data_IF_663376787037
#
_entry.id   IF_663376787037
#
_cell.length_a   1.000
_cell.length_b   1.000
_cell.length_c   1.000
_cell.angle_alpha   90.00
_cell.angle_beta   90.00
_cell.angle_gamma   90.00
#
_symmetry.space_group_name_H-M   'P 1'
#
loop_
_entity.id
_entity.type
_entity.pdbx_description
1 polymer ?
#
# COMPACT_ATOMS: atom_id res chain seq x y z
N UNK A 1 -15.87 -57.64 -5.01
CA UNK A 1 -15.00 -57.78 -3.81
C UNK A 1 -14.59 -56.83 -3.12
N UNK A 2 -15.14 -55.98 -1.72
CA UNK A 2 -14.55 -54.86 -0.84
C UNK A 2 -14.21 -53.28 -1.33
N UNK A 3 -14.97 -52.67 -1.06
CA UNK A 3 -15.34 -51.49 -0.88
C UNK A 3 -14.25 -51.09 0.55
N UNK A 4 -13.23 -50.20 0.41
CA UNK A 4 -12.83 -49.79 1.59
C UNK A 4 -12.65 -47.91 1.44
N UNK A 5 -13.44 -47.86 2.54
CA UNK A 5 -13.87 -46.00 3.03
C UNK A 5 -12.39 -45.75 3.35
N UNK A 6 -12.19 -44.43 2.91
CA UNK A 6 -11.61 -43.55 3.52
C UNK A 6 -11.98 -42.41 4.33
N UNK A 7 -12.03 -41.87 5.51
CA UNK A 7 -12.85 -41.04 6.04
C UNK A 7 -12.72 -39.67 5.92
N UNK A 8 -13.58 -38.38 5.60
CA UNK A 8 -13.42 -37.25 6.17
C UNK A 8 -12.75 -36.57 6.88
N UNK A 9 -11.60 -36.06 6.39
CA UNK A 9 -10.95 -35.39 7.52
C UNK A 9 -11.43 -33.72 7.80
N UNK A 10 -12.01 -33.61 9.21
CA UNK A 10 -12.38 -32.34 9.55
C UNK A 10 -11.68 -31.48 9.53
N UNK A 11 -12.10 -30.24 8.99
CA UNK A 11 -10.86 -28.86 9.07
C UNK A 11 -11.52 -28.44 10.71
N UNK A 12 -10.16 -28.51 11.70
CA UNK A 12 -10.36 -27.70 12.33
C UNK A 12 -9.93 -26.88 12.50
N UNK A 13 -10.53 -25.27 13.08
CA UNK A 13 -10.01 -23.71 13.63
C UNK A 13 -8.79 -24.08 14.65
N UNK A 14 -7.98 -23.45 14.67
CA UNK A 14 -6.63 -23.72 15.44
C UNK A 14 -6.84 -22.65 16.24
N UNK A 15 -7.64 -22.46 17.19
CA UNK A 15 -6.91 -21.02 18.55
C UNK A 15 -7.81 -21.26 19.78
N UNK A 16 -7.49 -22.51 20.62
CA UNK A 16 -7.84 -22.19 22.27
C UNK A 16 -6.73 -22.64 23.14
N UNK A 17 -6.06 -21.62 23.46
CA UNK A 17 -5.32 -21.70 24.91
C UNK A 17 -4.68 -22.70 25.48
N UNK A 18 -3.10 -22.58 25.41
CA UNK A 18 -2.51 -23.13 26.48
C UNK A 18 -1.59 -22.10 27.90
N UNK A 19 -2.38 -22.77 29.33
CA UNK A 19 -1.78 -21.84 30.08
C UNK A 19 -0.20 -21.31 30.55
N UNK A 20 -0.16 -20.86 31.75
CA UNK A 20 0.83 -19.73 31.49
C UNK A 20 2.20 -20.45 31.76
N UNK A 21 3.53 -19.80 31.29
CA UNK A 21 4.39 -20.04 31.72
C UNK A 21 5.25 -18.74 32.38
N UNK A 22 5.63 -18.98 33.99
CA UNK A 22 6.07 -17.57 34.53
C UNK A 22 7.02 -16.84 34.40
N UNK A 23 7.06 -15.79 33.71
CA UNK A 23 8.23 -14.70 33.94
C UNK A 23 8.34 -13.94 35.32
N UNK A 24 9.55 -13.66 35.32
CA UNK A 24 9.95 -13.07 36.46
C UNK A 24 9.94 -11.44 36.28
N UNK A 25 9.23 -10.77 37.19
CA UNK A 25 8.75 -9.50 37.19
C UNK A 25 9.91 -8.46 36.67
N UNK A 26 10.61 -7.74 35.79
CA UNK A 26 11.21 -6.19 36.22
C UNK A 26 9.94 -5.00 35.69
N UNK A 27 9.46 -4.48 36.67
CA UNK A 27 8.27 -3.30 36.69
C UNK A 27 8.78 -2.20 36.43
N UNK A 28 8.73 -1.95 35.12
CA UNK A 28 8.99 -0.08 34.71
C UNK A 28 7.70 -0.13 34.42
N UNK A 29 7.05 0.90 34.97
CA UNK A 29 6.05 1.59 35.02
C UNK A 29 5.26 1.65 34.17
N UNK A 30 4.42 1.07 33.57
CA UNK A 30 3.19 1.44 31.83
C UNK A 30 2.66 2.87 32.26
N UNK A 31 2.57 3.38 32.79
CA UNK A 31 1.75 4.06 33.40
C UNK A 31 2.03 5.29 33.38
N UNK A 32 3.56 5.82 33.00
CA UNK A 32 3.99 6.89 32.63
C UNK A 32 4.52 7.24 31.13
N UNK A 33 4.25 6.06 30.55
CA UNK A 33 4.35 6.26 28.76
C UNK A 33 2.58 6.24 28.37
N UNK A 34 1.62 6.20 29.08
CA UNK A 34 0.76 6.64 29.17
C UNK A 34 -0.10 8.16 28.97
N UNK A 35 0.52 8.10 30.13
CA UNK A 35 0.44 9.80 30.31
C UNK A 35 1.31 11.00 29.12
N UNK A 36 1.91 10.41 28.50
CA UNK A 36 2.90 10.96 27.76
C UNK A 36 2.65 11.15 26.71
N UNK A 37 2.27 10.10 26.17
CA UNK A 37 1.08 10.01 24.96
C UNK A 37 -0.49 10.54 25.16
N UNK A 38 -1.06 10.75 26.20
CA UNK A 38 -2.63 11.52 26.75
C UNK A 38 -2.04 12.72 26.18
N UNK A 39 -0.82 13.52 26.58
CA UNK A 39 -0.65 15.04 26.98
C UNK A 39 -0.25 15.31 25.43
N UNK A 40 -0.05 14.76 24.30
CA UNK A 40 0.12 14.99 23.06
C UNK A 40 -0.84 15.13 22.02
N UNK A 41 -1.92 14.19 22.17
CA UNK A 41 -3.02 13.72 21.47
C UNK A 41 -3.96 14.88 22.70
N UNK A 42 -3.82 15.38 23.41
CA UNK A 42 -4.62 16.45 23.79
C UNK A 42 -3.83 18.00 23.49
N UNK A 43 -2.55 18.14 23.29
CA UNK A 43 -1.97 19.23 22.50
C UNK A 43 -2.72 19.12 21.48
N UNK A 44 -2.34 17.95 20.40
CA UNK A 44 -2.87 18.45 18.77
C UNK A 44 -4.04 18.90 18.77
N UNK A 45 -4.85 17.74 19.74
CA UNK A 45 -6.48 18.40 19.99
C UNK A 45 -6.79 19.90 19.97
N UNK A 46 -6.06 20.66 21.12
CA UNK A 46 -5.88 21.98 21.09
C UNK A 46 -5.25 22.83 20.42
N UNK A 47 -4.60 22.29 19.75
CA UNK A 47 -3.37 23.10 18.47
C UNK A 47 -4.73 23.46 17.15
N UNK A 48 -5.60 22.14 17.08
CA UNK A 48 -6.07 22.52 16.28
C UNK A 48 -7.10 23.14 16.36
N UNK A 49 -8.22 23.62 17.72
CA UNK A 49 -8.98 24.46 18.12
C UNK A 49 -8.57 25.44 17.93
N UNK A 50 -7.43 26.34 17.92
CA UNK A 50 -6.93 27.38 17.58
C UNK A 50 -7.00 28.69 16.47
N UNK A 51 -6.97 27.54 15.13
CA UNK A 51 -6.81 28.27 14.27
C UNK A 51 -7.93 28.64 13.52
N UNK A 52 -8.54 29.83 13.80
CA UNK A 52 -9.42 30.35 12.84
C UNK A 52 -10.29 29.71 12.23
N UNK A 53 -11.85 30.07 12.62
CA UNK A 53 -13.23 29.99 12.22
C UNK A 53 -14.01 29.02 11.33
N UNK A 54 -13.24 28.04 10.56
CA UNK A 54 -12.89 27.39 9.59
C UNK A 54 -13.60 25.77 10.08
N UNK A 55 -13.60 25.49 11.63
CA UNK A 55 -13.67 23.92 12.29
C UNK A 55 -15.28 24.18 12.15
N UNK A 56 -16.12 25.00 12.35
CA UNK A 56 -17.64 24.55 12.31
C UNK A 56 -18.33 23.78 10.15
N UNK A 57 -17.37 24.37 9.20
CA UNK A 57 -17.89 24.53 8.33
C UNK A 57 -16.84 22.57 8.29
N UNK A 58 -16.38 22.80 8.54
CA UNK A 58 -15.95 21.04 8.20
C UNK A 58 -16.77 20.04 8.58
N UNK A 59 -17.19 20.12 9.71
CA UNK A 59 -18.19 19.01 10.37
C UNK A 59 -19.38 18.55 10.17
N UNK A 60 -19.90 20.16 9.26
CA UNK A 60 -21.20 20.14 8.30
C UNK A 60 -21.01 19.48 7.33
N UNK A 61 -19.80 18.95 6.57
CA UNK A 61 -19.91 18.52 5.10
C UNK A 61 -19.61 17.54 5.46
N UNK A 62 -20.01 16.50 6.54
CA UNK A 62 -20.03 14.80 7.02
C UNK A 62 -21.28 14.82 7.49
N UNK A 63 -22.09 15.82 7.45
CA UNK A 63 -23.41 15.34 8.03
C UNK A 63 -24.29 14.88 7.15
N UNK A 64 -25.06 13.70 7.18
CA UNK A 64 -25.45 12.74 6.29
C UNK A 64 -24.74 11.99 5.24
N UNK A 65 -25.90 11.56 4.20
CA UNK A 65 -25.21 10.98 2.91
C UNK A 65 -24.06 12.11 1.80
N UNK A 66 -23.30 11.51 1.82
CA UNK A 66 -22.40 12.24 0.39
C UNK A 66 -23.68 11.70 -0.85
N UNK A 67 -23.46 12.82 -1.82
CA UNK A 67 -23.79 12.84 -3.30
C UNK A 67 -22.75 12.90 -4.09
N UNK A 68 -22.46 12.17 -4.54
CA UNK A 68 -20.85 12.15 -5.37
C UNK A 68 -21.27 11.82 -6.62
N UNK A 69 -21.20 13.07 -7.84
CA UNK A 69 -21.12 12.94 -9.40
C UNK A 69 -19.99 13.11 -9.88
N UNK A 70 -19.80 12.16 -11.28
CA UNK A 70 -18.88 12.50 -12.25
C UNK A 70 -19.85 13.20 -13.26
N UNK A 71 -19.25 14.86 -13.77
CA UNK A 71 -19.77 15.25 -14.36
C UNK A 71 -18.38 15.65 -15.73
N UNK A 72 -18.91 16.03 -16.90
CA UNK A 72 -17.85 16.59 -17.61
C UNK A 72 -18.18 15.52 -19.23
N UNK A 73 -17.00 15.40 -20.38
CA UNK A 73 -17.20 14.55 -21.11
C UNK A 73 -15.79 15.00 -22.11
N UNK A 74 -15.65 13.84 -22.75
CA UNK A 74 -14.38 13.81 -24.01
C UNK A 74 -12.84 14.24 -23.22
N UNK A 75 -13.02 13.35 -21.98
CA UNK A 75 -11.88 13.57 -20.92
C UNK A 75 -11.52 15.02 -20.52
N UNK A 76 -12.27 16.15 -20.23
CA UNK A 76 -13.12 17.21 -19.33
C UNK A 76 -13.69 16.79 -18.18
N UNK A 77 -13.30 15.18 -17.44
CA UNK A 77 -14.02 14.88 -16.53
C UNK A 77 -13.92 15.93 -15.26
N UNK A 78 -14.77 15.96 -14.11
CA UNK A 78 -14.28 15.93 -12.90
C UNK A 78 -15.26 15.37 -12.13
N UNK A 79 -14.77 14.87 -10.77
CA UNK A 79 -15.35 14.52 -9.73
C UNK A 79 -16.28 15.70 -8.49
N UNK A 80 -17.25 15.23 -8.32
CA UNK A 80 -17.84 16.23 -7.53
C UNK A 80 -18.72 15.58 -6.43
N UNK A 81 -18.06 16.27 -5.26
CA UNK A 81 -19.34 15.92 -3.79
C UNK A 81 -19.83 16.83 -3.08
N UNK A 82 -21.48 16.47 -3.00
CA UNK A 82 -22.20 17.47 -2.52
C UNK A 82 -22.50 18.91 -3.32
N UNK A 83 -21.75 18.61 -4.91
CA UNK A 83 -21.80 19.74 -5.51
C UNK A 83 -20.68 20.74 -5.68
N UNK A 84 -20.28 20.44 -5.22
CA UNK A 84 -18.15 21.33 -4.79
C UNK A 84 -17.43 19.95 -5.95
N UNK A 85 -16.81 20.80 -6.29
CA UNK A 85 -15.78 20.13 -7.35
C UNK A 85 -15.09 19.04 -6.14
N UNK A 86 -14.19 17.96 -6.22
CA UNK A 86 -13.68 17.21 -5.62
C UNK A 86 -12.64 16.30 -6.42
N UNK A 87 -11.46 16.49 -5.74
CA UNK A 87 -9.96 15.57 -6.67
C UNK A 87 -9.79 14.93 -5.09
N UNK A 88 -9.61 13.50 -5.25
CA UNK A 88 -9.51 12.52 -4.69
C UNK A 88 -8.04 12.64 -4.44
N UNK A 89 -7.01 12.99 -3.60
CA UNK A 89 -5.67 12.83 -3.05
C UNK A 89 -5.46 12.14 -1.79
N UNK A 90 -4.79 11.17 -2.09
CA UNK A 90 -4.83 10.19 -0.88
C UNK A 90 -4.43 8.77 -1.08
N UNK A 91 -4.22 7.27 -0.03
CA UNK A 91 -3.79 6.32 -0.41
C UNK A 91 -4.23 5.59 0.14
N UNK A 92 -4.31 3.84 0.05
CA UNK A 92 -4.65 2.72 0.52
C UNK A 92 -3.87 2.89 1.74
N UNK A 93 -4.84 2.76 3.10
CA UNK A 93 -4.55 3.06 4.30
C UNK A 93 -4.55 1.93 4.99
N UNK A 94 -3.68 1.79 5.79
CA UNK A 94 -3.84 0.34 6.90
C UNK A 94 -4.66 1.18 8.04
N UNK A 95 -5.30 0.14 9.18
CA UNK A 95 -6.35 0.93 10.29
C UNK A 95 -5.11 1.38 10.71
N UNK A 96 -5.25 2.31 11.69
CA UNK A 96 -4.35 3.23 12.94
C UNK A 96 -3.66 4.53 11.85
N UNK A 97 -3.38 4.39 11.10
CA UNK A 97 -2.63 5.43 10.44
C UNK A 97 -3.23 6.95 9.58
N UNK A 98 -5.17 7.09 9.78
CA UNK A 98 -5.85 7.68 8.95
C UNK A 98 -5.35 9.48 9.83
N UNK A 99 -4.95 9.36 11.04
CA UNK A 99 -4.95 10.44 11.76
C UNK A 99 -3.30 11.07 11.22
N UNK A 100 -2.30 9.75 10.96
CA UNK A 100 -1.09 10.75 10.02
C UNK A 100 -1.25 11.06 8.67
N UNK A 101 -2.39 10.23 7.70
CA UNK A 101 -2.40 10.61 6.62
C UNK A 101 -2.96 11.43 6.30
N UNK A 102 -3.88 12.02 7.82
CA UNK A 102 -4.64 13.29 7.36
C UNK A 102 -3.72 14.65 7.55
N UNK A 103 -2.81 14.43 8.29
CA UNK A 103 -1.52 15.80 8.89
C UNK A 103 -0.71 15.32 7.61
N UNK A 104 -0.32 14.32 6.63
CA UNK A 104 -0.13 14.67 5.48
C UNK A 104 -0.27 15.49 4.37
N UNK A 105 -1.87 15.91 5.23
CA UNK A 105 -2.69 16.60 3.66
C UNK A 105 -3.45 15.75 2.74
N UNK A 106 -3.57 14.46 2.57
CA UNK A 106 -4.82 13.77 2.07
C UNK A 106 -6.03 14.16 2.63
N UNK A 107 -6.87 14.27 1.33
CA UNK A 107 -8.12 14.13 1.49
C UNK A 107 -9.44 12.69 1.52
N UNK A 108 -8.58 11.95 0.94
CA UNK A 108 -9.18 10.46 0.76
C UNK A 108 -8.21 9.72 0.63
N UNK A 109 -9.09 8.09 0.81
CA UNK A 109 -8.58 7.34 1.53
C UNK A 109 -9.22 5.99 0.49
N UNK A 110 -8.29 5.01 0.30
CA UNK A 110 -8.85 3.56 -0.36
C UNK A 110 -9.12 2.59 0.88
N UNK A 111 -9.94 1.60 0.43
CA UNK A 111 -9.80 0.53 1.57
C UNK A 111 -9.35 -0.77 0.71
N UNK A 112 -9.63 -2.20 0.95
CA UNK A 112 -9.55 -3.18 -0.19
C UNK A 112 -10.67 -4.26 0.44
N UNK A 113 -11.46 -3.55 1.48
CA UNK A 113 -13.26 -4.42 2.16
C UNK A 113 -13.75 -3.15 2.64
N UNK A 114 -14.46 -3.61 3.01
CA UNK A 114 -15.88 -2.31 3.92
C UNK A 114 -14.76 -2.88 5.84
N UNK A 115 -14.77 -1.98 5.88
CA UNK A 115 -14.28 -1.41 7.18
C UNK A 115 -14.62 -0.63 7.97
N UNK A 116 -15.77 -0.75 8.86
CA UNK A 116 -16.76 0.62 9.03
C UNK A 116 -16.09 1.56 10.35
N UNK A 117 -15.35 0.42 11.56
CA UNK A 117 -14.46 1.48 11.88
C UNK A 117 -13.30 2.44 11.33
N UNK A 118 -13.21 2.19 10.35
CA UNK A 118 -12.37 2.86 9.30
C UNK A 118 -13.39 4.02 8.43
N UNK A 119 -14.32 3.89 8.27
CA UNK A 119 -15.10 4.79 7.55
C UNK A 119 -15.59 5.90 8.42
N UNK A 120 -15.98 5.11 10.02
CA UNK A 120 -16.11 6.29 10.82
C UNK A 120 -14.97 6.95 11.53
N UNK A 121 -13.67 6.55 11.46
CA UNK A 121 -12.42 7.24 12.02
C UNK A 121 -12.21 8.20 10.75
N UNK A 122 -12.69 7.87 9.37
CA UNK A 122 -12.28 8.70 8.12
C UNK A 122 -13.47 9.81 8.54
N UNK A 123 -14.83 9.86 8.43
CA UNK A 123 -15.63 11.04 8.57
C UNK A 123 -15.15 11.64 10.26
N UNK A 124 -14.64 11.44 11.25
CA UNK A 124 -14.03 12.07 12.26
C UNK A 124 -13.17 13.06 11.73
N UNK A 125 -12.12 12.32 10.81
CA UNK A 125 -11.22 13.08 10.34
C UNK A 125 -11.33 14.14 9.55
N UNK A 126 -12.94 14.19 8.72
CA UNK A 126 -12.96 15.02 7.66
C UNK A 126 -11.85 14.08 5.79
N UNK A 127 -12.00 12.76 5.95
CA UNK A 127 -11.22 12.41 4.79
C UNK A 127 -12.52 11.59 4.52
N UNK A 128 -12.45 11.14 2.91
CA UNK A 128 -13.87 10.38 2.01
C UNK A 128 -13.02 9.27 1.79
N UNK A 129 -13.78 8.06 1.35
CA UNK A 129 -13.30 6.77 1.53
C UNK A 129 -13.79 6.07 0.13
N UNK A 130 -12.98 5.54 -0.82
CA UNK A 130 -13.38 4.80 -1.87
C UNK A 130 -13.09 3.15 -1.28
N UNK A 131 -14.36 2.85 -1.39
CA UNK A 131 -14.80 1.21 -0.46
C UNK A 131 -14.65 0.13 -1.46
N UNK A 132 -13.22 -0.60 -1.44
CA UNK A 132 -13.41 -1.54 -1.84
C UNK A 132 -14.54 -3.29 -2.04
N UNK A 133 -14.89 -3.49 -2.33
CA UNK A 133 -15.93 -4.77 -2.65
C UNK A 133 -14.93 -6.17 -2.45
N UNK A 134 -15.69 -6.96 -1.28
CA UNK A 134 -14.46 -8.18 -1.41
C UNK A 134 -15.15 -9.28 -2.43
N UNK A 135 -14.86 -8.99 -4.01
CA UNK A 135 -15.07 -9.91 -5.18
C UNK A 135 -14.28 -10.93 -5.14
N UNK A 136 -14.86 -12.38 -5.74
CA UNK A 136 -14.17 -13.57 -5.78
C UNK A 136 -13.19 -13.08 -7.02
N UNK A 137 -11.73 -14.01 -6.66
CA UNK A 137 -10.91 -13.67 -7.54
C UNK A 137 -10.60 -15.43 -8.34
N UNK A 138 -10.40 -15.51 -9.93
CA UNK A 138 -10.33 -16.22 -10.44
C UNK A 138 -9.21 -17.15 -9.95
N UNK A 139 -7.56 -16.09 -9.60
CA UNK A 139 -6.68 -16.81 -9.17
C UNK A 139 -7.11 -17.44 -7.91
N UNK A 140 -7.66 -17.20 -6.85
CA UNK A 140 -8.42 -17.73 -5.87
C UNK A 140 -9.32 -18.78 -5.48
N UNK A 141 -9.42 -19.20 -6.56
CA UNK A 141 -9.81 -20.31 -7.19
C UNK A 141 -11.70 -20.26 -7.00
N UNK A 142 -12.32 -18.73 -7.54
CA UNK A 142 -13.59 -18.58 -7.93
C UNK A 142 -14.08 -18.51 -9.13
N UNK A 143 -15.17 -19.29 -9.61
CA UNK A 143 -15.59 -20.13 -10.96
C UNK A 143 -16.85 -19.39 -11.24
N UNK A 144 -16.70 -17.94 -12.16
CA UNK A 144 -17.37 -17.25 -13.31
C UNK A 144 -18.55 -17.85 -13.92
N UNK A 145 -17.91 -19.51 -14.29
CA UNK A 145 -19.17 -20.38 -14.83
C UNK A 145 -20.13 -21.01 -13.78
N UNK A 146 -20.13 -20.60 -12.29
CA UNK A 146 -20.70 -21.09 -11.42
C UNK A 146 -22.14 -20.02 -11.14
N UNK A 147 -22.55 -20.69 -11.81
CA UNK A 147 -24.41 -19.23 -11.65
C UNK A 147 -24.80 -18.85 -10.34
N UNK A 148 -24.69 -19.96 -9.43
CA UNK A 148 -25.06 -20.40 -8.07
C UNK A 148 -24.57 -19.58 -7.26
N UNK A 149 -22.69 -19.85 -7.57
CA UNK A 149 -21.96 -19.14 -6.42
C UNK A 149 -21.79 -17.77 -7.11
N UNK A 150 -22.14 -17.14 -8.30
CA UNK A 150 -22.24 -16.33 -8.57
C UNK A 150 -23.43 -14.92 -8.08
N UNK A 151 -24.71 -15.57 -7.92
CA UNK A 151 -25.50 -15.39 -7.80
C UNK A 151 -25.59 -15.41 -6.09
N UNK A 152 -25.01 -15.82 -5.46
CA UNK A 152 -24.58 -15.95 -4.23
C UNK A 152 -23.78 -14.62 -3.64
N UNK A 153 -22.66 -14.39 -4.28
CA UNK A 153 -21.82 -13.28 -4.28
C UNK A 153 -22.37 -11.82 -4.50
N UNK A 154 -23.34 -12.27 -5.43
CA UNK A 154 -23.73 -10.73 -5.56
C UNK A 154 -25.01 -10.24 -4.53
N UNK A 155 -25.87 -11.31 -4.20
CA UNK A 155 -26.78 -11.27 -2.82
C UNK A 155 -25.89 -10.89 -1.82
N UNK A 156 -24.59 -11.63 -1.32
CA UNK A 156 -24.01 -11.30 0.01
C UNK A 156 -23.67 -9.53 -0.38
N UNK A 157 -22.87 -9.03 -1.27
CA UNK A 157 -22.51 -8.34 -2.01
C UNK A 157 -23.74 -6.51 -1.61
N UNK A 158 -24.81 -7.36 -1.96
CA UNK A 158 -26.21 -6.13 -2.18
C UNK A 158 -26.24 -6.01 -0.57
N UNK A 159 -26.09 -6.79 0.34
CA UNK A 159 -26.58 -6.79 1.63
C UNK A 159 -25.06 -5.73 2.48
N UNK A 160 -24.14 -6.14 1.94
CA UNK A 160 -22.86 -5.24 2.40
C UNK A 160 -23.36 -4.15 1.93
N UNK A 161 -23.65 -3.88 0.65
CA UNK A 161 -23.67 -1.71 0.34
C UNK A 161 -24.79 -1.58 1.08
N UNK A 162 -25.78 -2.10 1.15
CA UNK A 162 -26.86 -1.65 1.80
C UNK A 162 -26.98 -1.02 3.28
N UNK A 163 -25.75 -1.81 4.22
CA UNK A 163 -25.11 -1.87 4.94
C UNK A 163 -24.55 -0.73 5.78
N UNK A 164 -23.68 -0.06 4.61
CA UNK A 164 -22.98 1.31 4.52
C UNK A 164 -22.77 1.80 2.87
N UNK A 165 -23.77 2.24 2.60
CA UNK A 165 -24.38 3.00 1.35
C UNK A 165 -25.00 4.18 1.84
N UNK A 166 -25.17 4.82 2.94
CA UNK A 166 -25.48 6.16 3.54
C UNK A 166 -24.34 6.90 4.35
N UNK A 167 -23.17 6.22 4.41
CA UNK A 167 -22.03 6.73 5.38
C UNK A 167 -21.51 7.84 4.96
N UNK A 168 -21.26 9.35 5.84
CA UNK A 168 -21.00 9.94 5.09
C UNK A 168 -19.53 10.17 4.75
N UNK A 169 -18.69 9.51 5.16
CA UNK A 169 -17.47 9.15 4.22
C UNK A 169 -16.84 8.08 2.93
N UNK A 170 -18.02 7.56 2.38
CA UNK A 170 -18.39 7.55 1.33
C UNK A 170 -17.78 8.00 0.06
N UNK A 171 -17.40 7.94 -0.85
CA UNK A 171 -16.74 8.29 -2.10
C UNK A 171 -17.34 7.58 -3.19
N UNK A 172 -16.94 6.48 -3.35
CA UNK A 172 -16.76 6.00 -4.51
C UNK A 172 -17.14 4.27 -4.35
N UNK A 173 -17.54 3.45 -4.96
CA UNK A 173 -17.53 1.90 -4.85
C UNK A 173 -16.53 1.26 -5.67
N UNK A 174 -15.23 0.70 -5.30
CA UNK A 174 -14.51 -0.53 -6.28
C UNK A 174 -15.01 -1.71 -6.28
N UNK A 175 -15.67 -2.34 -7.32
CA UNK A 175 -15.84 -3.56 -7.40
C UNK A 175 -14.76 -4.47 -7.91
N UNK A 176 -14.59 -5.32 -6.46
CA UNK A 176 -13.37 -6.03 -6.65
C UNK A 176 -11.96 -5.41 -6.81
N UNK A 177 -10.62 -5.81 -6.61
CA UNK A 177 -9.58 -5.57 -6.56
C UNK A 177 -8.56 -6.46 -7.61
N UNK A 178 -7.80 -6.21 -8.76
CA UNK A 178 -7.40 -6.64 -9.69
C UNK A 178 -7.76 -7.77 -10.23
N UNK A 179 -9.43 -8.19 -10.51
CA UNK A 179 -9.95 -9.51 -10.92
C UNK A 179 -9.35 -10.15 -12.60
N UNK A 180 -8.46 -9.09 -13.15
CA UNK A 180 -7.95 -9.31 -14.27
C UNK A 180 -6.62 -10.00 -14.16
N UNK A 181 -6.40 -10.19 -12.64
CA UNK A 181 -4.74 -10.96 -12.73
C UNK A 181 -4.69 -12.28 -12.37
N UNK A 182 -4.35 -12.98 -13.58
CA UNK A 182 -4.03 -14.41 -13.68
C UNK A 182 -5.52 -15.17 -13.92
N UNK A 183 -6.41 -14.14 -14.29
CA UNK A 183 -7.71 -14.40 -15.20
C UNK A 183 -8.30 -14.93 -16.77
N UNK A 184 -8.60 -15.37 -16.73
CA UNK A 184 -8.51 -16.41 -17.94
C UNK A 184 -10.49 -16.13 -18.64
N UNK A 185 -11.33 -15.95 -17.76
CA UNK A 185 -13.11 -16.19 -17.37
C UNK A 185 -13.02 -14.57 -17.78
N UNK A 186 -13.77 -14.58 -19.43
CA UNK A 186 -14.42 -13.12 -19.49
C UNK A 186 -16.03 -12.73 -18.62
N UNK A 187 -16.47 -14.00 -18.53
CA UNK A 187 -17.57 -13.80 -17.40
C UNK A 187 -17.37 -12.55 -16.22
N UNK A 188 -16.09 -12.87 -15.60
CA UNK A 188 -16.07 -11.94 -14.28
C UNK A 188 -16.32 -10.47 -14.68
N UNK A 189 -16.41 -9.91 -15.76
CA UNK A 189 -16.79 -8.90 -16.31
C UNK A 189 -18.53 -8.38 -15.98
N UNK A 190 -18.97 -9.42 -16.73
CA UNK A 190 -20.54 -9.62 -16.43
C UNK A 190 -20.66 -9.80 -15.31
N UNK A 191 -20.49 -10.62 -14.58
CA UNK A 191 -20.27 -10.24 -12.88
C UNK A 191 -20.51 -8.64 -11.82
N UNK A 192 -18.98 -8.13 -12.64
CA UNK A 192 -18.67 -6.69 -12.33
C UNK A 192 -19.92 -5.98 -13.06
N UNK A 193 -20.76 -5.97 -14.02
CA UNK A 193 -21.72 -5.26 -14.51
C UNK A 193 -22.54 -5.22 -13.85
N UNK A 194 -23.16 -6.93 -13.56
CA UNK A 194 -24.53 -6.91 -12.29
C UNK A 194 -24.14 -6.39 -11.07
N UNK A 195 -22.94 -6.39 -10.34
CA UNK A 195 -22.77 -5.56 -9.44
C UNK A 195 -23.30 -4.08 -9.40
N UNK A 196 -22.37 -3.13 -10.67
CA UNK A 196 -22.99 -2.14 -11.04
C UNK A 196 -24.30 -1.87 -11.22
N UNK A 197 -25.02 -2.76 -11.79
CA UNK A 197 -26.36 -2.65 -11.81
C UNK A 197 -26.92 -2.20 -10.64
N UNK A 198 -26.50 -3.43 -9.57
CA UNK A 198 -26.80 -3.56 -8.56
C UNK A 198 -26.79 -2.23 -7.37
N UNK A 199 -25.60 -2.06 -7.14
CA UNK A 199 -25.30 -0.49 -6.43
C UNK A 199 -25.87 0.77 -6.90
N UNK A 200 -26.03 0.73 -8.21
CA UNK A 200 -27.10 1.99 -8.58
C UNK A 200 -28.48 1.67 -8.58
N UNK A 201 -29.21 0.48 -8.36
CA UNK A 201 -30.40 0.56 -7.68
C UNK A 201 -30.49 0.74 -6.76
N UNK A 202 -29.54 0.78 -5.64
CA UNK A 202 -29.69 0.51 -4.30
C UNK A 202 -29.34 1.79 -3.22
N UNK A 203 -27.88 2.45 -4.46
CA UNK A 203 -27.19 3.46 -3.76
C UNK A 203 -26.68 4.36 -5.20
N UNK A 204 -28.08 5.03 -5.55
CA UNK A 204 -27.63 6.44 -6.42
C UNK A 204 -26.94 7.18 -6.07
N UNK A 205 -26.05 7.01 -5.09
CA UNK A 205 -25.38 8.60 -4.77
C UNK A 205 -24.29 8.54 -4.90
N UNK A 206 -23.49 7.31 -5.29
CA UNK A 206 -21.74 6.60 -5.08
C UNK A 206 -21.68 6.43 -6.54
N UNK A 207 -20.22 6.90 -7.40
CA UNK A 207 -19.67 6.02 -8.42
C UNK A 207 -19.42 4.56 -8.50
N UNK A 208 -19.25 4.03 -9.24
CA UNK A 208 -18.81 2.37 -9.29
C UNK A 208 -17.63 2.54 -10.53
N UNK A 209 -16.68 1.73 -10.36
CA UNK A 209 -15.59 1.44 -10.60
C UNK A 209 -15.35 -0.17 -10.51
N UNK A 210 -14.02 -1.14 -11.13
CA UNK A 210 -13.29 -2.10 -10.97
C UNK A 210 -12.02 -1.78 -10.90
N UNK A 211 -11.02 -1.82 -10.27
CA UNK A 211 -9.76 -1.52 -10.17
C UNK A 211 -9.07 -2.72 -10.92
N UNK A 212 -8.26 -2.20 -12.22
CA UNK A 212 -7.63 -3.05 -12.84
C UNK A 212 -5.91 -3.44 -12.38
N UNK A 213 -5.36 -4.47 -12.88
CA UNK A 213 -3.91 -4.69 -12.81
C UNK A 213 -3.37 -4.38 -13.81
N UNK A 214 -2.66 -3.20 -14.09
CA UNK A 214 -2.51 -2.23 -14.97
C UNK A 214 -3.90 -1.64 -16.16
N UNK A 215 -3.25 -1.10 -17.03
CA UNK A 215 -4.50 -1.05 -18.02
C UNK A 215 -3.65 -1.39 -19.46
N UNK A 216 -4.47 -2.20 -20.06
CA UNK A 216 -4.51 -3.41 -21.23
C UNK A 216 -5.86 -2.53 -22.36
N UNK A 217 -5.02 -2.98 -23.53
CA UNK A 217 -6.29 -2.25 -24.79
C UNK A 217 -7.39 -3.44 -24.43
N UNK A 218 -7.06 -5.10 -24.23
CA UNK A 218 -8.11 -6.16 -23.98
C UNK A 218 -8.81 -5.69 -22.84
N UNK A 219 -8.23 -5.45 -21.73
CA UNK A 219 -9.45 -5.04 -20.62
C UNK A 219 -9.76 -4.14 -20.58
N UNK A 220 -9.69 -2.73 -21.16
CA UNK A 220 -10.43 -1.76 -21.61
C UNK A 220 -11.48 -2.27 -22.51
N UNK A 221 -11.22 -3.06 -23.82
CA UNK A 221 -12.15 -3.63 -24.78
C UNK A 221 -13.62 -4.12 -23.97
N UNK A 222 -12.63 -5.28 -23.05
CA UNK A 222 -13.92 -6.18 -22.27
C UNK A 222 -14.47 -5.21 -21.60
N UNK A 223 -14.33 -4.05 -20.34
CA UNK A 223 -15.01 -3.62 -19.87
C UNK A 223 -16.18 -2.52 -20.63
N UNK A 224 -15.71 -2.01 -21.69
CA UNK A 224 -16.36 -1.21 -22.46
C UNK A 224 -17.42 -1.94 -22.97
N UNK A 225 -17.61 -3.34 -23.30
CA UNK A 225 -18.30 -4.59 -24.03
C UNK A 225 -19.07 -4.83 -22.68
N UNK A 226 -18.58 -5.17 -21.88
CA UNK A 226 -18.71 -6.50 -21.13
C UNK A 226 -19.67 -5.70 -19.53
N UNK A 227 -19.16 -4.54 -19.00
CA UNK A 227 -19.15 -3.81 -17.69
C UNK A 227 -19.87 -2.25 -18.24
N UNK A 228 -20.63 -2.23 -19.33
CA UNK A 228 -21.11 -0.88 -19.49
C UNK A 228 -21.38 0.07 -18.37
N UNK A 229 -22.11 -0.65 -17.11
CA UNK A 229 -22.22 -0.01 -15.96
C UNK A 229 -21.80 0.92 -14.98
N UNK A 230 -20.32 0.54 -15.28
CA UNK A 230 -18.94 1.58 -14.59
C UNK A 230 -18.90 2.61 -14.88
N UNK A 231 -19.06 3.54 -13.94
CA UNK A 231 -18.98 5.24 -14.06
C UNK A 231 -17.51 5.67 -14.69
N UNK A 232 -16.68 4.40 -14.10
CA UNK A 232 -14.73 5.08 -14.44
C UNK A 232 -14.44 3.58 -14.17
N UNK A 233 -13.26 3.92 -14.65
CA UNK A 233 -12.16 2.92 -15.04
C UNK A 233 -10.67 3.25 -13.90
N UNK A 234 -10.89 2.09 -13.11
CA UNK A 234 -9.39 2.40 -12.27
C UNK A 234 -8.22 1.30 -12.58
N UNK A 235 -7.33 1.77 -13.07
CA UNK A 235 -5.81 1.10 -12.59
C UNK A 235 -4.90 1.22 -11.23
N UNK A 236 -4.11 -0.12 -11.24
CA UNK A 236 -2.94 -0.10 -10.07
C UNK A 236 -2.11 -0.14 -11.70
N UNK A 237 -0.89 0.82 -11.08
CA UNK A 237 -0.04 0.77 -11.97
C UNK A 237 1.49 0.92 -10.76
N UNK A 238 2.89 0.78 -10.85
CA UNK A 238 4.04 0.84 -10.18
C UNK A 238 5.07 1.64 -11.52
N UNK A 239 5.87 0.75 -11.17
CA UNK A 239 6.96 0.97 -12.66
C UNK A 239 6.71 1.33 -13.71
N UNK A 240 4.94 0.63 -14.43
CA UNK A 240 4.68 0.69 -15.24
C UNK A 240 4.07 2.69 -15.44
N UNK A 241 3.87 3.12 -14.51
CA UNK A 241 2.96 4.73 -13.86
C UNK A 241 3.63 5.50 -14.99
N UNK A 242 5.23 5.25 -15.20
CA UNK A 242 5.97 5.97 -16.66
C UNK A 242 5.34 6.25 -17.72
N UNK A 243 4.73 4.88 -18.16
CA UNK A 243 3.85 4.96 -19.56
C UNK A 243 2.76 5.16 -19.43
N UNK A 244 1.69 5.52 -18.55
CA UNK A 244 0.26 5.36 -17.97
C UNK A 244 -0.34 6.71 -18.64
N UNK A 245 0.84 7.93 -19.25
CA UNK A 245 -0.22 9.25 -19.84
C UNK A 245 -0.63 8.82 -21.23
N UNK A 246 0.91 7.89 -21.93
CA UNK A 246 0.59 7.31 -23.24
C UNK A 246 -0.16 6.44 -23.52
N UNK A 247 -0.39 5.45 -22.26
CA UNK A 247 -1.52 4.71 -22.57
C UNK A 247 -2.60 4.70 -22.72
N UNK A 248 -2.86 6.38 -21.29
CA UNK A 248 -4.49 6.82 -21.74
C UNK A 248 -4.75 7.65 -22.51
N UNK A 249 -3.44 8.29 -23.36
CA UNK A 249 -3.77 9.04 -24.62
C UNK A 249 -3.82 7.97 -25.41
N UNK A 250 -3.06 6.90 -25.98
CA UNK A 250 -3.25 5.88 -26.78
C UNK A 250 -4.32 4.87 -26.91
N UNK A 251 -5.40 4.08 -25.88
CA UNK A 251 -6.21 3.59 -25.80
C UNK A 251 -7.73 4.34 -25.94
N UNK A 252 -8.26 4.31 -26.98
CA UNK A 252 -9.71 4.74 -27.07
C UNK A 252 -11.04 4.46 -25.70
N UNK A 253 -11.00 4.79 -24.61
CA UNK A 253 -10.97 5.22 -23.14
C UNK A 253 -12.13 5.63 -23.16
N UNK A 254 -13.53 5.66 -22.88
CA UNK A 254 -15.12 6.49 -23.18
C UNK A 254 -14.80 7.34 -21.65
N UNK A 255 -14.77 6.57 -20.59
CA UNK A 255 -14.81 6.96 -19.51
C UNK A 255 -13.86 7.57 -18.99
N UNK A 256 -13.90 8.41 -17.50
CA UNK A 256 -12.71 8.99 -16.79
C UNK A 256 -11.89 7.93 -15.95
N UNK A 257 -10.56 8.26 -15.69
CA UNK A 257 -9.81 6.97 -14.84
C UNK A 257 -9.63 7.68 -13.62
N UNK A 258 -9.50 6.71 -12.97
CA UNK A 258 -8.68 6.94 -11.61
C UNK A 258 -7.78 6.06 -11.19
N UNK A 259 -6.88 6.99 -10.52
CA UNK A 259 -5.11 5.53 -10.85
C UNK A 259 -5.57 5.30 -8.64
N UNK A 260 -5.86 4.15 -8.81
CA UNK A 260 -6.59 3.21 -7.25
C UNK A 260 -5.25 3.03 -6.68
N UNK A 261 -4.24 2.36 -7.58
CA UNK A 261 -2.80 2.18 -6.47
C UNK A 261 -1.87 2.61 -7.87
N UNK A 262 -0.95 3.21 -7.19
CA UNK A 262 0.65 3.77 -7.69
C UNK A 262 1.58 3.78 -6.41
N UNK A 263 3.18 3.68 -7.44
CA UNK A 263 3.46 3.67 -6.29
C UNK A 263 5.26 3.68 -6.36
N UNK A 264 5.88 2.63 -6.23
CA UNK A 264 7.27 2.17 -6.34
C UNK A 264 7.18 1.55 -7.67
N UNK A 265 8.35 0.97 -7.92
CA UNK A 265 8.60 -0.13 -8.92
C UNK A 265 8.36 -1.61 -8.39
N UNK A 266 7.23 -2.30 -8.73
CA UNK A 266 7.11 -3.22 -8.68
C UNK A 266 8.04 -4.47 -8.41
N UNK A 267 8.36 -5.04 -7.64
CA UNK A 267 9.65 -6.37 -7.05
C UNK A 267 9.57 -7.46 -8.43
N UNK A 268 8.55 -7.44 -9.30
CA UNK A 268 8.27 -8.09 -10.38
C UNK A 268 8.96 -7.15 -11.69
N UNK A 269 9.02 -5.88 -11.25
CA UNK A 269 9.96 -5.02 -12.65
C UNK A 269 11.02 -4.63 -12.75
N UNK A 270 11.73 -5.08 -11.39
CA UNK A 270 13.14 -4.52 -11.25
C UNK A 270 14.09 -5.78 -11.45
N UNK A 271 15.24 -5.55 -12.06
CA UNK A 271 16.41 -6.47 -11.91
C UNK A 271 16.34 -7.44 -10.47
N UNK A 272 16.56 -8.95 -10.97
CA UNK A 272 16.97 -9.83 -9.82
C UNK A 272 17.87 -10.34 -9.89
N UNK A 273 18.42 -10.60 -8.51
CA UNK A 273 20.09 -11.44 -8.37
C UNK A 273 20.07 -12.81 -9.47
N UNK A 274 21.06 -13.01 -9.32
CA UNK A 274 21.04 -14.64 -10.30
C UNK A 274 19.97 -15.84 -9.30
N UNK A 275 19.95 -15.74 -8.22
CA UNK A 275 19.02 -16.44 -7.16
C UNK A 275 17.80 -15.84 -7.07
N UNK A 276 17.48 -15.12 -7.87
CA UNK A 276 16.18 -14.58 -7.62
C UNK A 276 14.99 -13.24 -6.86
N UNK A 277 16.56 -12.81 -6.08
CA UNK A 277 16.04 -11.68 -5.08
C UNK A 277 16.33 -10.68 -5.90
N UNK A 278 14.93 -9.74 -5.88
CA UNK A 278 14.46 -8.75 -6.05
C UNK A 278 15.92 -7.48 -6.05
N UNK A 279 16.17 -6.51 -6.91
CA UNK A 279 17.12 -5.43 -6.38
C UNK A 279 16.12 -4.36 -6.06
N UNK A 280 15.89 -3.93 -4.36
CA UNK A 280 15.30 -2.99 -4.13
C UNK A 280 15.84 -1.45 -4.39
N UNK A 281 15.00 -0.72 -4.73
CA UNK A 281 15.51 0.95 -4.55
C UNK A 281 15.50 1.22 -3.52
N UNK A 282 16.53 2.59 -3.24
CA UNK A 282 16.54 2.98 -2.21
C UNK A 282 15.39 3.60 -2.03
N UNK A 283 15.23 4.05 -0.32
CA UNK A 283 13.97 5.23 -0.26
C UNK A 283 13.92 6.45 -1.21
N UNK A 284 15.25 6.91 -1.32
CA UNK A 284 15.43 7.88 -1.90
C UNK A 284 14.90 7.67 -3.16
N UNK A 285 15.52 6.62 -4.00
CA UNK A 285 15.01 6.24 -5.51
C UNK A 285 13.58 6.23 -5.55
N UNK A 286 12.69 5.70 -4.57
CA UNK A 286 11.61 4.70 -4.14
C UNK A 286 10.70 6.57 -4.39
N UNK A 287 11.15 7.65 -3.61
CA UNK A 287 10.47 8.87 -3.33
C UNK A 287 10.88 9.61 -4.92
N UNK A 288 11.68 9.99 -5.44
CA UNK A 288 12.16 10.35 -6.74
C UNK A 288 10.93 9.81 -7.99
N UNK A 289 10.64 8.05 -8.03
CA UNK A 289 9.59 7.63 -8.79
C UNK A 289 8.34 8.12 -8.41
N UNK A 290 7.98 7.99 -6.80
CA UNK A 290 6.36 8.79 -6.70
C UNK A 290 6.30 10.36 -7.66
N UNK A 291 6.82 10.81 -7.42
CA UNK A 291 7.28 12.25 -7.22
C UNK A 291 6.97 12.18 -9.28
N UNK A 292 8.03 11.45 -10.06
CA UNK A 292 8.09 11.40 -11.42
C UNK A 292 6.80 10.81 -12.15
N UNK A 293 6.27 9.76 -11.06
CA UNK A 293 5.15 9.11 -11.69
C UNK A 293 4.05 9.92 -11.88
N UNK A 294 3.39 10.20 -10.54
CA UNK A 294 2.58 11.78 -10.17
C UNK A 294 2.76 12.69 -11.32
N UNK A 295 3.96 13.24 -11.12
CA UNK A 295 4.02 14.59 -12.44
C UNK A 295 3.28 13.97 -13.66
N UNK A 296 4.14 12.72 -14.59
CA UNK A 296 3.70 12.46 -15.75
C UNK A 296 2.53 11.76 -15.66
N UNK A 297 1.66 11.04 -15.19
CA UNK A 297 0.79 9.98 -15.47
C UNK A 297 -0.32 10.64 -14.90
N UNK A 298 -0.53 11.47 -13.62
CA UNK A 298 -1.87 11.51 -12.98
C UNK A 298 -1.94 13.52 -12.78
N UNK A 299 -1.17 13.90 -12.80
CA UNK A 299 -0.86 15.88 -12.65
C UNK A 299 -1.17 16.20 -13.77
N UNK A 300 -0.53 15.54 -14.91
CA UNK A 300 -0.59 16.17 -16.12
C UNK A 300 -1.57 15.88 -17.31
N UNK A 301 -2.60 14.77 -16.67
CA UNK A 301 -3.74 14.09 -16.88
C UNK A 301 -5.02 14.66 -16.61
N UNK A 302 -4.82 15.49 -15.46
CA UNK A 302 -6.29 16.24 -15.05
C UNK A 302 -7.33 16.46 -15.77
N UNK A 303 -8.57 15.88 -15.61
CA UNK A 303 -9.82 15.90 -16.34
C UNK A 303 -9.98 14.39 -16.99
N UNK A 304 -9.11 13.78 -17.78
CA UNK A 304 -8.97 12.15 -18.03
C UNK A 304 -8.82 11.52 -16.42
N UNK A 305 -7.72 12.07 -16.10
CA UNK A 305 -7.88 10.93 -14.37
C UNK A 305 -8.15 12.10 -13.11
N UNK A 306 -9.36 11.45 -12.95
CA UNK A 306 -10.07 12.16 -11.80
C UNK A 306 -9.39 12.00 -10.08
N UNK A 307 -8.94 11.66 -9.98
CA UNK A 307 -8.11 11.39 -9.00
C UNK A 307 -7.39 10.00 -8.72
N UNK A 308 -6.60 9.81 -7.42
CA UNK A 308 -5.43 8.80 -7.23
C UNK A 308 -5.09 8.43 -6.13
N UNK A 309 -5.02 7.15 -5.85
CA UNK A 309 -4.36 6.74 -4.58
C UNK A 309 -3.09 5.97 -4.45
N UNK A 310 -1.88 6.59 -3.66
CA UNK A 310 -1.19 5.96 -3.69
C UNK A 310 -0.71 4.79 -2.70
N UNK A 311 0.05 3.58 -2.93
CA UNK A 311 0.20 2.27 -2.46
C UNK A 311 1.37 2.14 -1.65
N UNK A 312 1.37 2.07 -0.35
CA UNK A 312 0.28 2.28 0.83
C UNK A 312 0.72 3.23 1.89
N UNK A 313 0.09 3.76 2.34
CA UNK A 313 0.27 4.31 3.89
C UNK A 313 -0.28 3.55 4.98
N UNK A 314 1.22 3.24 5.10
CA UNK A 314 1.50 2.45 6.78
C UNK A 314 2.66 1.72 5.83
N UNK A 315 2.80 0.40 6.42
CA UNK A 315 3.89 -0.38 5.94
C UNK A 315 3.00 -2.15 5.72
N UNK A 316 3.95 -2.95 4.89
CA UNK A 316 3.47 -4.13 4.52
C UNK A 316 4.74 -5.31 4.46
N UNK A 317 4.85 -6.29 4.65
CA UNK A 317 5.63 -7.62 4.36
C UNK A 317 5.08 -7.68 2.62
N UNK A 318 6.08 -7.34 2.14
CA UNK A 318 5.95 -7.98 0.63
C UNK A 318 7.72 -8.20 -0.13
N UNK A 319 8.14 -9.16 -0.18
CA UNK A 319 9.50 -9.41 -0.66
C UNK A 319 10.55 -8.84 0.74
N UNK A 320 10.14 -7.73 0.68
CA UNK A 320 11.14 -7.21 1.92
C UNK A 320 10.22 -5.86 3.11
N UNK A 321 10.31 -6.07 4.05
CA UNK A 321 9.35 -4.95 4.76
C UNK A 321 9.00 -3.75 4.39
N UNK A 322 10.10 -3.26 3.26
CA UNK A 322 10.12 -1.53 3.11
C UNK A 322 9.74 -1.51 1.92
N UNK A 323 9.35 -2.67 0.80
CA UNK A 323 9.08 -2.65 -1.04
C UNK A 323 7.96 -1.10 -0.77
N UNK A 324 7.14 -1.44 -0.28
CA UNK A 324 5.98 -0.73 -0.43
C UNK A 324 5.45 0.57 0.45
N UNK A 325 5.56 -0.01 1.53
CA UNK A 325 5.24 1.31 2.58
C UNK A 325 5.89 2.53 2.93
N UNK A 326 5.09 3.32 2.75
CA UNK A 326 5.64 4.93 3.06
C UNK A 326 6.11 5.19 4.58
N UNK A 327 5.81 4.33 5.59
CA UNK A 327 5.58 4.32 6.89
C UNK A 327 6.46 2.77 7.22
N UNK A 328 7.69 3.05 8.08
CA UNK A 328 7.90 1.91 8.56
C UNK A 328 7.31 1.54 9.38
N UNK A 329 7.68 0.05 10.06
CA UNK A 329 6.51 -0.70 10.99
C UNK A 329 5.94 0.24 12.22
N UNK A 330 6.97 1.23 12.72
CA UNK A 330 6.19 1.94 14.38
C UNK A 330 6.48 3.14 13.75
N UNK A 331 5.31 3.83 12.69
CA UNK A 331 4.77 4.50 11.96
C UNK A 331 5.62 5.86 11.51
N UNK A 332 6.81 5.07 11.87
CA UNK A 332 8.44 6.47 11.44
C UNK A 332 8.05 6.93 10.15
N UNK A 333 8.24 7.94 9.13
CA UNK A 333 7.28 8.72 8.09
C UNK A 333 9.04 8.18 7.00
N UNK A 334 8.95 8.19 5.62
CA UNK A 334 10.19 7.70 5.19
C UNK A 334 10.01 9.09 3.85
N UNK A 335 11.13 8.77 3.04
CA UNK A 335 10.99 10.25 2.00
C UNK A 335 9.94 9.95 0.88
N UNK A 336 9.53 8.82 0.91
CA UNK A 336 8.14 8.53 -0.51
C UNK A 336 6.99 9.57 0.40
N UNK A 337 6.60 9.32 2.06
CA UNK A 337 5.55 9.96 2.65
C UNK A 337 5.99 11.74 2.84
N UNK A 338 7.00 11.89 2.23
CA UNK A 338 7.41 13.45 2.76
C UNK A 338 6.68 14.05 1.16
N UNK A 339 7.34 13.23 -0.31
CA UNK A 339 6.32 13.63 -1.55
C UNK A 339 5.20 13.45 -1.43
N UNK A 340 4.83 12.70 -0.75
CA UNK A 340 3.14 12.54 -0.71
C UNK A 340 2.69 14.08 -0.52
N UNK A 341 2.61 14.60 0.71
CA UNK A 341 2.78 15.41 1.35
C UNK A 341 2.84 16.60 0.32
N UNK A 342 4.30 16.45 -0.16
CA UNK A 342 4.36 17.60 -1.06
C UNK A 342 3.29 17.55 -2.48
N UNK A 343 3.13 16.66 -2.48
CA UNK A 343 2.00 16.17 -3.79
C UNK A 343 0.50 16.66 -3.60
N UNK A 344 0.31 16.56 -2.31
CA UNK A 344 -1.49 16.44 -1.47
C UNK A 344 -1.56 17.99 -1.15
N UNK A 345 -0.28 18.74 -0.50
CA UNK A 345 -0.22 20.20 0.44
C UNK A 345 0.29 20.85 -0.90
N UNK A 346 1.12 20.89 -1.48
CA UNK A 346 1.60 21.44 -2.52
C UNK A 346 3.32 21.64 -1.78
N UNK A 347 3.50 21.68 -0.83
CA UNK A 347 4.75 21.99 -0.33
C UNK A 347 5.41 20.65 0.42
N UNK A 348 6.79 21.41 0.67
CA UNK A 348 7.32 19.90 1.56
C UNK A 348 7.12 19.95 2.80
N UNK A 349 7.25 18.81 3.26
CA UNK A 349 7.14 18.97 5.09
C UNK A 349 8.93 19.82 5.42
N UNK A 350 8.61 20.44 6.62
CA UNK A 350 9.25 21.48 7.44
C UNK A 350 10.51 19.91 7.68
N UNK A 351 10.63 19.23 7.99
CA UNK A 351 11.75 17.93 8.50
C UNK A 351 11.17 16.83 7.09
N UNK A 352 11.98 16.24 6.27
CA UNK A 352 12.48 15.36 5.40
C UNK A 352 13.05 14.27 6.10
N UNK A 353 12.74 12.97 5.70
CA UNK A 353 13.44 11.83 5.63
C UNK A 353 14.84 11.41 5.66
N UNK A 354 16.10 11.14 5.91
CA UNK A 354 17.55 11.35 5.24
C UNK A 354 17.37 10.28 3.83
N UNK A 355 18.24 11.20 2.94
CA UNK A 355 18.19 10.70 1.49
C UNK A 355 19.56 9.33 1.96
N UNK A 356 18.83 8.06 1.55
CA UNK A 356 19.97 7.32 1.46
C UNK A 356 20.36 6.91 -0.12
N UNK A 357 21.84 7.64 -0.41
CA UNK A 357 22.38 7.60 -2.03
C UNK A 357 22.88 6.14 -2.44
N UNK A 358 23.90 5.63 -1.39
CA UNK A 358 24.25 4.52 -1.91
C UNK A 358 24.72 3.07 -0.23
N UNK A 359 24.66 2.18 -0.73
CA UNK A 359 24.90 1.54 0.14
C UNK A 359 25.73 -0.17 -0.66
N UNK A 360 27.12 -0.03 0.46
CA UNK A 360 27.40 -1.25 -0.18
C UNK A 360 28.29 -2.40 0.51
N UNK A 361 28.32 -3.85 -0.31
CA UNK A 361 29.01 -4.60 0.84
C UNK A 361 30.40 -5.26 0.23
N UNK A 362 31.28 -5.39 0.61
CA UNK A 362 32.95 -5.54 0.44
C UNK A 362 32.99 -4.53 -0.83
N UNK A 363 32.61 -3.24 -1.20
CA UNK A 363 33.11 -2.23 -2.35
C UNK A 363 31.87 -2.96 -3.18
N UNK A 364 31.15 -3.44 -3.42
CA UNK A 364 30.24 -3.59 -4.08
C UNK A 364 28.99 -3.68 -3.58
N UNK A 365 28.56 -2.88 -4.97
CA UNK A 365 26.47 -2.89 -5.35
C UNK A 365 26.05 -3.84 -5.28
N UNK A 366 24.47 -3.62 -4.67
CA UNK A 366 23.46 -4.45 -5.58
C UNK A 366 23.25 -5.61 -6.34
N UNK A 367 23.70 -5.28 -7.73
CA UNK A 367 23.88 -5.72 -8.67
C UNK A 367 25.29 -6.24 -9.19
N UNK A 368 25.77 -6.79 -8.19
CA UNK A 368 26.90 -7.51 -8.83
C UNK A 368 26.60 -8.65 -8.15
N UNK A 369 25.32 -9.69 -7.91
CA UNK A 369 25.47 -10.85 -7.16
C UNK A 369 26.54 -11.13 -6.74
N UNK A 370 26.71 -10.54 -5.68
CA UNK A 370 28.00 -10.79 -4.19
C UNK A 370 27.66 -12.01 -3.67
N UNK A 371 28.74 -12.98 -3.95
CA UNK A 371 28.69 -14.23 -2.93
C UNK A 371 29.70 -13.95 -1.80
N UNK A 372 29.58 -14.38 -0.52
CA UNK A 372 30.15 -14.43 0.12
C UNK A 372 30.50 -15.66 1.01
N UNK A 373 31.57 -16.33 1.97
CA UNK A 373 32.42 -17.26 2.24
C UNK A 373 31.35 -17.85 3.78
N UNK A 374 30.73 -18.99 3.97
CA UNK A 374 30.21 -19.01 5.82
C UNK A 374 30.92 -18.54 6.35
N UNK A 375 30.72 -17.70 7.46
CA UNK A 375 31.38 -17.54 8.80
C UNK A 375 32.18 -16.18 8.64
N UNK A 376 32.49 -15.81 7.13
CA UNK A 376 33.70 -15.11 6.91
C UNK A 376 32.87 -13.50 7.78
N UNK A 377 33.72 -12.41 7.64
CA UNK A 377 33.12 -11.43 7.58
C UNK A 377 32.90 -9.96 6.36
N UNK A 378 32.18 -9.41 6.49
CA UNK A 378 31.90 -8.33 5.54
C UNK A 378 31.35 -6.91 6.01
N UNK A 379 32.15 -6.31 4.84
CA UNK A 379 32.04 -4.51 5.69
C UNK A 379 30.88 -4.03 4.90
N UNK A 380 30.25 -3.79 5.42
CA UNK A 380 29.02 -2.94 4.64
C UNK A 380 29.47 -1.36 4.85
N UNK A 381 28.87 -0.68 4.07
CA UNK A 381 29.20 0.94 4.49
C UNK A 381 27.82 1.77 3.58
N UNK A 382 27.19 2.62 4.41
CA UNK A 382 26.44 3.47 3.93
C UNK A 382 26.61 4.94 3.51
N UNK A 383 26.19 5.51 2.47
CA UNK A 383 26.19 7.09 1.88
C UNK A 383 24.86 7.49 2.38
N UNK A 384 24.76 8.51 3.10
CA UNK A 384 23.04 9.18 3.28
C UNK A 384 23.71 10.52 3.91
N UNK A 385 22.81 10.98 4.09
CA UNK A 385 22.44 12.94 4.42
C UNK A 385 21.41 13.40 4.44
N UNK A 386 20.87 13.76 5.89
CA UNK A 386 19.99 14.54 6.27
C UNK A 386 19.93 16.17 5.51
N UNK A 387 18.27 16.07 4.89
CA UNK A 387 17.87 17.37 3.84
C UNK A 387 18.38 18.69 4.84
N UNK A 388 18.20 18.66 6.25
CA UNK A 388 18.23 20.05 6.66
C UNK A 388 19.54 19.87 7.51
N UNK A 389 20.26 18.40 7.35
CA UNK A 389 21.48 18.33 8.13
C UNK A 389 21.99 18.26 9.69
N UNK A 390 20.56 17.35 10.55
CA UNK A 390 20.55 16.65 11.79
C UNK A 390 21.31 15.48 11.68
N UNK A 391 21.76 15.26 12.70
CA UNK A 391 22.33 14.22 12.95
C UNK A 391 21.72 12.89 12.96
N UNK A 392 22.28 12.02 12.17
CA UNK A 392 21.92 10.73 12.17
C UNK A 392 22.21 9.38 12.53
N UNK A 393 21.56 8.79 13.05
CA UNK A 393 21.48 7.45 13.42
C UNK A 393 21.32 6.26 12.50
N UNK A 394 22.25 5.17 13.09
CA UNK A 394 21.85 4.07 11.86
C UNK A 394 21.70 2.60 12.67
N UNK A 395 20.79 1.86 11.97
CA UNK A 395 20.08 0.43 12.83
C UNK A 395 20.13 -0.46 11.27
N UNK A 396 21.39 -1.24 11.46
CA UNK A 396 21.99 -2.38 10.52
C UNK A 396 20.57 -3.67 11.26
N UNK A 397 19.96 -4.41 10.23
CA UNK A 397 20.15 -5.50 10.22
C UNK A 397 19.97 -6.24 9.20
N UNK A 398 20.06 -7.90 9.61
CA UNK A 398 20.57 -8.80 8.42
C UNK A 398 19.10 -10.08 8.36
N UNK A 399 18.81 -10.48 7.65
CA UNK A 399 17.55 -11.20 7.74
C UNK A 399 17.79 -12.52 6.16
N UNK A 400 17.37 -13.95 6.48
CA UNK A 400 17.42 -14.56 4.86
C UNK A 400 16.40 -13.75 4.41
N UNK A 401 17.38 -13.84 2.83
CA UNK A 401 15.68 -13.22 1.75
C UNK A 401 14.28 -14.24 1.76
N UNK A 402 13.33 -13.67 2.03
CA UNK A 402 11.78 -14.32 1.74
C UNK A 402 11.72 -15.07 0.68
N UNK A 403 11.40 -16.19 1.27
CA UNK A 403 11.37 -17.34 -0.38
C UNK A 403 9.37 -16.93 -0.56
N UNK A 404 8.75 -16.20 -0.29
CA UNK A 404 7.77 -16.07 -0.68
C UNK A 404 7.59 -16.25 -2.58
N UNK A 405 6.32 -16.53 -3.09
CA UNK A 405 5.53 -16.78 -4.20
C UNK A 405 4.37 -16.15 -4.36
N UNK A 406 3.98 -15.35 -3.02
CA UNK A 406 2.63 -14.57 -3.16
C UNK A 406 2.92 -13.39 -4.09
N UNK A 407 1.28 -13.27 -4.63
CA UNK A 407 1.56 -12.36 -5.62
C UNK A 407 0.06 -11.42 -5.88
N UNK A 408 -0.22 -10.24 -5.67
CA UNK A 408 -1.22 -9.33 -6.25
C UNK A 408 -1.28 -9.16 -4.52
N UNK A 409 -0.27 -8.98 -3.72
CA UNK A 409 -0.71 -8.02 -1.98
C UNK A 409 -0.98 -9.45 -1.37
N UNK A 410 -1.09 -10.75 -1.34
CA UNK A 410 -1.20 -11.80 -0.84
C UNK A 410 -0.57 -12.01 0.36
N UNK A 411 -0.58 -12.44 1.74
CA UNK A 411 0.08 -12.33 3.16
C UNK A 411 1.41 -12.81 2.73
N UNK A 412 2.38 -12.37 3.45
CA UNK A 412 4.13 -12.97 3.19
C UNK A 412 4.53 -12.91 4.67
N UNK A 413 4.86 -14.09 5.03
CA UNK A 413 5.72 -13.69 6.33
C UNK A 413 7.00 -13.04 6.54
N UNK A 414 7.43 -12.23 7.27
CA UNK A 414 8.65 -11.41 7.51
C UNK A 414 9.41 -12.53 8.23
N UNK A 415 10.69 -12.91 7.71
CA UNK A 415 11.64 -13.65 8.14
C UNK A 415 12.37 -13.05 8.91
N UNK A 416 12.75 -13.77 9.85
CA UNK A 416 14.01 -13.45 11.40
C UNK A 416 14.79 -12.68 11.10
N UNK A 417 15.30 -11.39 12.11
CA UNK A 417 16.53 -11.26 12.00
C UNK A 417 17.67 -11.93 12.40
N UNK A 418 18.40 -11.45 12.25
CA UNK A 418 19.78 -12.00 12.59
C UNK A 418 20.74 -11.19 13.24
N UNK A 419 20.28 -11.23 14.61
CA UNK A 419 20.97 -10.25 15.59
C UNK A 419 22.27 -10.40 16.27
N UNK A 420 23.05 -11.50 16.06
CA UNK A 420 24.61 -12.37 16.00
C UNK A 420 25.03 -12.04 15.23
N UNK A 421 25.05 -11.77 13.86
CA UNK A 421 25.31 -11.13 12.67
C UNK A 421 26.00 -10.19 12.85
N UNK A 422 25.64 -9.11 13.66
CA UNK A 422 26.04 -7.76 13.93
C UNK A 422 27.36 -7.52 14.97
N UNK A 423 28.15 -7.10 14.18
CA UNK A 423 29.87 -7.48 15.07
C UNK A 423 29.86 -5.79 15.49
N UNK A 424 29.39 -5.04 14.62
CA UNK A 424 29.75 -3.50 14.98
C UNK A 424 28.63 -2.96 14.16
N UNK A 425 28.02 -1.38 14.95
CA UNK A 425 26.63 -1.10 13.85
C UNK A 425 25.92 -0.05 14.23
N UNK A 426 26.01 0.86 14.62
CA UNK A 426 25.55 2.47 14.87
C UNK A 426 26.11 3.46 14.32
N UNK A 427 26.92 3.19 12.91
CA UNK A 427 27.64 3.85 12.36
C UNK A 427 27.49 3.84 10.90
N UNK A 428 27.93 5.01 10.11
CA UNK A 428 27.78 4.55 8.45
C UNK A 428 28.59 2.99 8.09
N UNK A 429 29.27 2.64 8.67
CA UNK A 429 30.08 1.43 8.86
C UNK A 429 29.60 0.46 9.46
N UNK A 430 29.25 -0.99 9.13
CA UNK A 430 28.73 -2.04 9.82
C UNK A 430 29.90 -3.48 9.50
N UNK A 431 30.82 -3.94 10.35
CA UNK A 431 31.05 -5.20 10.22
C UNK A 431 30.14 -6.44 10.52
N UNK A 432 30.05 -7.63 9.59
CA UNK A 432 28.80 -8.37 10.06
C UNK A 432 29.77 -9.41 9.83
N UNK A 433 29.71 -10.95 10.38
CA UNK A 433 29.37 -12.08 10.36
C UNK A 433 28.95 -12.63 9.45
N UNK A 434 29.40 -12.89 8.21
CA UNK A 434 28.41 -13.76 7.32
C UNK A 434 27.97 -14.98 8.11
N UNK A 435 26.23 -15.40 7.80
CA UNK A 435 25.88 -16.65 8.65
C UNK A 435 26.87 -18.05 8.05
N UNK A 436 26.53 -18.75 8.92
CA UNK A 436 27.25 -20.21 8.37
C UNK A 436 26.88 -21.05 7.66
N UNK A 437 24.88 -20.77 7.75
CA UNK A 437 24.59 -21.48 6.27
C UNK A 437 24.09 -20.83 4.93
N UNK A 438 24.59 -21.89 4.34
CA UNK A 438 24.39 -21.27 2.42
C UNK A 438 23.27 -21.11 2.45
N UNK A 439 22.82 -19.57 1.63
CA UNK A 439 21.74 -19.35 1.33
C UNK A 439 21.60 -17.96 1.02
N UNK A 440 20.56 -17.19 0.29
CA UNK A 440 20.19 -16.23 0.41
C UNK A 440 19.50 -15.42 1.37
N UNK A 441 20.64 -13.93 1.33
CA UNK A 441 19.99 -12.85 2.39
C UNK A 441 20.20 -11.78 1.82
N UNK A 442 19.84 -11.05 2.80
CA UNK A 442 19.52 -9.31 2.85
C UNK A 442 19.75 -8.74 3.79
N UNK A 443 21.04 -7.39 3.79
CA UNK A 443 21.31 -6.59 5.03
C UNK A 443 20.45 -5.51 4.49
N UNK A 444 19.78 -5.23 5.47
CA UNK A 444 18.90 -3.80 5.41
C UNK A 444 19.65 -2.78 6.50
N UNK A 445 20.03 -1.37 5.97
CA UNK A 445 20.17 0.02 6.54
C UNK A 445 18.74 1.04 7.00
N UNK A 446 18.96 1.31 8.16
CA UNK A 446 17.80 2.32 8.00
C UNK A 446 18.14 3.27 9.21
N UNK A 447 18.11 4.97 8.30
CA UNK A 447 19.22 6.36 8.63
C UNK A 447 17.51 6.55 9.34
N UNK A 448 17.83 7.16 10.86
CA UNK A 448 16.85 8.12 11.09
C UNK A 448 17.40 9.63 11.59
N UNK A 449 16.74 10.71 11.15
CA UNK A 449 17.16 11.59 11.98
C UNK A 449 16.97 12.05 13.25
N UNK A 450 17.01 12.88 13.70
CA UNK A 450 16.37 13.61 15.31
C UNK A 450 15.23 13.58 15.91
N UNK A 451 14.18 13.92 14.26
CA UNK A 451 12.56 14.02 14.32
C UNK A 451 12.25 12.40 14.05
N UNK A 452 13.26 11.33 14.26
CA UNK A 452 12.67 10.21 13.81
C UNK A 452 11.88 9.76 12.53
N UNK A 453 12.17 10.83 11.33
CA UNK A 453 12.07 9.94 10.16
C UNK A 453 13.44 9.16 9.77
N UNK A 454 13.22 8.07 8.67
CA UNK A 454 13.92 7.01 8.56
C UNK A 454 14.38 6.87 6.48
N UNK A 455 15.10 6.84 6.50
CA UNK A 455 15.85 6.66 5.10
C UNK A 455 15.58 5.44 4.98
N UNK A 456 15.74 4.12 4.23
CA UNK A 456 16.34 2.92 3.89
C UNK A 456 16.76 2.48 2.60
N UNK A 457 18.05 1.75 2.54
CA UNK A 457 18.25 0.52 1.80
C UNK A 457 18.51 -0.63 2.33
N UNK A 458 18.46 -1.60 0.98
CA UNK A 458 18.91 -2.52 1.36
C UNK A 458 20.03 -3.55 0.44
N UNK A 459 20.68 -4.71 0.61
CA UNK A 459 21.51 -5.40 -0.38
C UNK A 459 21.53 -6.88 -0.04
N UNK A 460 21.04 -7.54 -1.22
CA UNK A 460 20.85 -9.28 -1.39
C UNK A 460 22.23 -9.38 -1.74
N UNK A 461 22.90 -10.30 -0.93
CA UNK A 461 23.95 -11.50 -1.12
C UNK A 461 23.82 -12.74 -0.51
N UNK A 462 24.57 -13.77 -1.33
CA UNK A 462 24.49 -15.03 -1.15
C UNK A 462 25.73 -15.61 -0.25
N UNK A 463 25.25 -16.33 0.50
CA UNK A 463 26.63 -17.58 1.10
C UNK A 463 26.58 -18.69 0.36
N UNK A 464 28.04 -18.40 0.03
CA UNK A 464 28.44 -19.88 -0.77
C UNK A 464 29.85 -20.50 -0.34
N UNK A 465 29.90 -21.56 -0.48
CA UNK A 465 30.78 -22.69 -0.07
C UNK A 465 31.87 -21.47 -1.29
N UNK A 466 33.45 -21.78 -1.00
CA UNK A 466 34.37 -21.45 -2.22
C UNK A 466 34.43 -22.02 -3.39
N UNK A 467 34.36 -21.69 -4.39
CA UNK A 467 34.86 -22.25 -5.65
C UNK A 467 36.25 -22.63 -5.71
N UNK A 468 36.42 -24.28 -5.36
CA UNK A 468 37.27 -24.85 -5.56
C UNK A 468 38.43 -24.61 -6.54
#
# INVERSE_FOLDING_TARGET
MRAERLGAIGCQKPWERTGPVGFLSSSLDISERWAFMKGWVALLILVVMSVDGHGEEAWSEFDGVSQVEIRGSAGDYGLYRNGKAYYPLGAGAVPGSLVSLKAYGANSLRTWHIDEAMLDEAALLGLTVSVCLDVGRERQGFDYSDAEAVAEQLARLEADVLRVKDHPALLTWIIGNELNLEASNPLVWDAVNAIAEMIHRVDPNHPVTTALAGLSARDVALLQTRAPALDFISTQVYGGIMGLGEAIIGLDIKKPIMVTEWGTVGHWEVTSTSWGAPIELSSADKARHYLQGYQRAIASHRGKVIGSYAFLWGQKQERTPTWYGTLMPDGAPTAAADVLAKIWTGRWPENQAPEVRLLKVNDRLPSTNLQLEPGSLAQAFVEAADPEGSALAYRWLLRPESQSKAIGGDAELLPEALPDSMITGDSEGVMIRVPSEIGPYRLFVEVSDSAGFVGHANFPFYVAEPLN
#
